data_IF_157442871542
#
_entry.id   IF_157442871542
#
_cell.length_a   1.000
_cell.length_b   1.000
_cell.length_c   1.000
_cell.angle_alpha   90.00
_cell.angle_beta   90.00
_cell.angle_gamma   90.00
#
_symmetry.space_group_name_H-M   'P 1'
#
loop_
_entity.id
_entity.type
_entity.pdbx_description
1 polymer ?
#
# COMPACT_ATOMS: atom_id res chain seq x y z
N UNK A 1 -2.24 15.98 1.01
CA UNK A 1 -2.05 15.05 -0.66
C UNK A 1 -0.83 14.72 -0.89
N UNK A 2 0.12 15.46 -1.67
CA UNK A 2 1.13 15.45 -1.91
C UNK A 2 2.04 14.37 -0.78
N UNK A 3 2.46 14.88 0.68
CA UNK A 3 2.78 13.80 1.62
C UNK A 3 2.44 12.10 1.60
N UNK A 4 1.33 12.40 1.21
CA UNK A 4 0.52 10.78 1.23
C UNK A 4 0.84 10.45 -0.30
N UNK A 5 1.43 10.89 -0.78
CA UNK A 5 1.47 10.45 -2.39
C UNK A 5 3.15 9.86 -2.53
N UNK A 6 3.95 10.62 -1.30
CA UNK A 6 4.96 10.43 -1.46
C UNK A 6 5.35 9.31 -0.18
N UNK A 7 4.69 9.17 0.50
CA UNK A 7 4.59 7.74 1.24
C UNK A 7 4.15 6.64 1.03
N UNK A 8 3.68 6.74 0.24
CA UNK A 8 2.38 5.40 -0.90
C UNK A 8 3.78 5.21 -2.05
N UNK A 9 4.64 5.92 -2.66
CA UNK A 9 5.81 5.28 -3.26
C UNK A 9 7.24 4.78 -2.59
N UNK A 10 7.35 5.60 -1.64
CA UNK A 10 8.55 5.24 -0.79
C UNK A 10 8.27 3.54 -0.45
N UNK A 11 6.84 3.45 0.09
CA UNK A 11 6.22 2.23 0.74
C UNK A 11 6.09 1.17 -0.57
N UNK A 12 6.16 1.15 -1.47
CA UNK A 12 5.78 0.25 -3.06
C UNK A 12 7.05 0.00 -3.33
N UNK A 13 8.30 1.02 -3.52
CA UNK A 13 9.46 0.67 -3.24
C UNK A 13 10.10 -0.41 -2.75
N UNK A 14 10.11 0.02 -1.15
CA UNK A 14 10.33 -0.92 -0.43
C UNK A 14 9.59 -2.51 -0.11
N UNK A 15 8.25 -2.75 -0.87
CA UNK A 15 7.64 -3.91 -1.19
C UNK A 15 8.23 -4.60 -1.80
N UNK A 16 8.61 -3.69 -2.95
CA UNK A 16 8.90 -4.44 -4.51
C UNK A 16 10.57 -5.09 -3.63
N UNK A 17 11.35 -4.28 -3.21
CA UNK A 17 12.37 -4.86 -2.75
C UNK A 17 12.60 -5.77 -1.61
N UNK A 18 11.72 -5.39 -0.88
CA UNK A 18 11.95 -6.72 0.08
C UNK A 18 11.21 -7.89 -1.10
N UNK A 19 10.12 -7.44 -1.23
CA UNK A 19 9.71 -9.37 -2.30
C UNK A 19 11.18 -9.59 -3.26
N UNK A 20 11.73 -8.50 -3.86
CA UNK A 20 12.61 -9.26 -4.41
C UNK A 20 13.99 -9.83 -3.72
N UNK A 21 13.95 -9.65 -2.48
CA UNK A 21 15.15 -10.26 -1.36
C UNK A 21 14.73 -11.45 -0.61
N UNK A 22 13.39 -11.28 0.04
CA UNK A 22 12.81 -12.25 0.70
C UNK A 22 11.32 -12.85 0.01
N UNK A 23 11.50 -12.79 -1.00
CA UNK A 23 9.99 -13.49 -1.68
C UNK A 23 8.94 -12.91 -1.43
N UNK A 24 7.71 -12.94 -2.62
CA UNK A 24 6.72 -11.81 -2.71
C UNK A 24 5.78 -12.67 -1.54
N UNK A 25 5.41 -14.05 -1.21
CA UNK A 25 5.02 -14.68 -0.21
C UNK A 25 5.45 -14.79 1.32
N UNK A 26 6.71 -14.33 1.69
CA UNK A 26 7.34 -13.93 3.20
C UNK A 26 6.30 -13.31 3.63
N UNK A 27 6.38 -13.37 4.78
CA UNK A 27 5.58 -12.71 6.28
C UNK A 27 6.08 -11.07 5.69
N UNK A 28 7.10 -10.71 5.56
CA UNK A 28 7.64 -9.73 5.67
C UNK A 28 7.46 -8.79 4.63
N UNK A 29 6.99 -9.66 3.01
CA UNK A 29 6.37 -8.55 1.88
C UNK A 29 5.26 -8.47 2.31
N UNK A 30 4.25 -9.77 2.80
CA UNK A 30 3.07 -9.30 2.90
C UNK A 30 2.44 -8.70 4.21
N UNK A 31 2.58 -8.59 4.92
CA UNK A 31 2.77 -7.06 5.83
C UNK A 31 3.19 -5.91 5.49
N UNK A 32 3.92 -5.54 4.86
CA UNK A 32 4.19 -3.75 3.95
C UNK A 32 3.06 -4.30 2.83
N UNK A 33 2.87 -5.09 2.35
CA UNK A 33 1.41 -5.10 0.94
C UNK A 33 -0.02 -4.51 1.69
N UNK A 34 -0.28 -4.93 2.93
CA UNK A 34 -1.15 -4.94 3.61
C UNK A 34 -0.92 -3.32 4.59
N UNK A 35 0.11 -2.72 4.95
CA UNK A 35 0.67 -1.26 4.91
C UNK A 35 0.28 -0.49 3.66
N UNK A 36 0.41 -0.61 2.66
CA UNK A 36 0.33 -0.33 1.47
C UNK A 36 -1.07 0.08 1.10
N UNK A 37 -1.81 -1.42 1.22
CA UNK A 37 -3.28 -1.47 1.01
C UNK A 37 -4.45 -0.58 1.85
N UNK A 38 -3.82 -0.28 3.29
CA UNK A 38 -4.10 0.81 4.23
C UNK A 38 -3.81 2.13 3.79
N UNK A 39 -3.09 2.48 3.32
CA UNK A 39 -2.66 3.85 2.98
C UNK A 39 -3.07 4.09 1.59
N UNK A 40 -3.16 2.92 0.65
CA UNK A 40 -4.32 3.23 -0.66
C UNK A 40 -5.75 3.52 -0.59
N UNK A 41 -6.57 2.69 0.44
CA UNK A 41 -7.46 3.28 1.14
C UNK A 41 -7.99 4.42 1.53
N UNK A 42 -7.18 4.86 2.35
CA UNK A 42 -7.24 6.11 2.85
C UNK A 42 -7.20 7.40 1.89
N UNK A 43 -6.44 7.23 0.66
CA UNK A 43 -6.17 7.83 -0.45
C UNK A 43 -7.64 7.79 -1.40
N UNK A 44 -7.83 6.54 -1.29
CA UNK A 44 -9.59 6.65 -2.07
C UNK A 44 -11.13 7.02 -1.45
N UNK A 45 -10.71 6.69 0.29
CA UNK A 45 -11.49 7.48 1.49
C UNK A 45 -11.63 8.95 1.10
N UNK A 46 -10.37 9.45 0.38
CA UNK A 46 -10.24 11.38 0.30
C UNK A 46 -11.14 11.62 -1.03
N UNK A 47 -11.30 10.48 -1.81
CA UNK A 47 -11.09 10.54 -3.35
C UNK A 47 -13.12 10.41 -3.37
N UNK A 48 -13.98 9.76 -2.68
CA UNK A 48 -15.11 9.36 -2.44
C UNK A 48 -16.05 9.89 -1.31
N UNK A 49 -17.37 10.17 -1.55
CA UNK A 49 -18.17 10.28 -1.06
C UNK A 49 -19.22 9.36 -0.83
N UNK A 50 -19.16 7.99 -1.84
CA UNK A 50 -19.65 7.02 -2.14
C UNK A 50 -19.04 5.71 -1.86
N UNK A 51 -19.28 4.95 -0.92
CA UNK A 51 -18.01 3.64 -0.78
C UNK A 51 -18.32 2.75 -2.03
N UNK A 52 -16.92 2.56 -2.45
CA UNK A 52 -16.78 0.69 -3.09
C UNK A 52 -16.03 0.18 -2.14
N UNK A 53 -17.26 -0.89 -1.70
CA UNK A 53 -17.18 -2.07 -0.82
C UNK A 53 -16.10 -2.79 -1.70
N UNK A 54 -14.82 -2.92 -1.48
CA UNK A 54 -13.74 -4.02 -2.20
C UNK A 54 -14.47 -5.48 -1.70
N UNK A 55 -14.85 -6.04 -2.41
CA UNK A 55 -15.31 -8.00 -2.17
C UNK A 55 -14.04 -8.49 -1.84
#
# INVERSE_FOLDING_TARGET
MEELHEKIEILRKELITTGLIYGFTSPKTLHKSQELDKLLNLLGHEKEPNGLDYV
#
